data_IF_700835946595
#
_entry.id   IF_700835946595
#
_cell.length_a   1.000
_cell.length_b   1.000
_cell.length_c   1.000
_cell.angle_alpha   90.00
_cell.angle_beta   90.00
_cell.angle_gamma   90.00
#
_symmetry.space_group_name_H-M   'P 1'
#
loop_
_entity.id
_entity.type
_entity.pdbx_description
1 polymer ?
#
# COMPACT_ATOMS: atom_id res chain seq x y z
N UNK A 1 -20.45 2.63 -13.53
CA UNK A 1 -20.31 1.25 -13.39
C UNK A 1 -19.40 0.69 -14.38
N UNK A 2 -18.32 0.54 -13.95
CA UNK A 2 -16.36 0.37 -14.89
C UNK A 2 -17.13 -1.13 -15.00
N UNK A 3 -17.47 -1.37 -16.26
CA UNK A 3 -17.23 -2.85 -17.12
C UNK A 3 -15.88 -3.20 -16.43
N UNK A 4 -15.97 -4.28 -15.45
CA UNK A 4 -15.14 -5.36 -15.84
C UNK A 4 -14.55 -6.33 -17.18
N UNK A 5 -12.63 -5.29 -17.33
CA UNK A 5 -12.20 -6.71 -18.64
C UNK A 5 -12.38 -8.10 -18.26
N UNK A 6 -13.57 -8.79 -19.11
CA UNK A 6 -13.18 -10.15 -19.07
C UNK A 6 -12.20 -10.82 -19.39
N UNK A 7 -11.38 -11.38 -18.56
CA UNK A 7 -10.51 -12.23 -18.98
C UNK A 7 -10.36 -12.66 -20.61
N UNK A 8 -9.43 -11.77 -21.29
CA UNK A 8 -8.83 -12.33 -22.70
C UNK A 8 -8.37 -13.61 -22.87
N UNK A 9 -9.06 -14.37 -23.97
CA UNK A 9 -8.19 -15.75 -24.43
C UNK A 9 -6.72 -15.35 -24.23
N UNK A 10 -6.19 -16.48 -23.68
CA UNK A 10 -4.54 -16.57 -23.59
C UNK A 10 -4.12 -16.43 -24.67
N UNK A 11 -3.11 -15.67 -25.19
CA UNK A 11 -2.53 -15.30 -26.68
C UNK A 11 -1.34 -16.65 -27.05
N UNK A 12 -1.91 -17.05 -28.78
CA UNK A 12 -0.96 -17.91 -28.90
C UNK A 12 0.49 -17.89 -28.60
N UNK A 13 1.32 -18.85 -28.34
CA UNK A 13 2.56 -18.74 -27.96
C UNK A 13 3.51 -18.32 -29.15
N UNK A 14 2.74 -17.75 -30.04
CA UNK A 14 3.65 -17.49 -31.37
C UNK A 14 3.29 -16.45 -30.84
N UNK A 15 2.19 -15.69 -30.94
CA UNK A 15 2.06 -14.20 -31.30
C UNK A 15 2.99 -13.61 -29.49
N UNK A 16 3.20 -14.12 -28.31
CA UNK A 16 3.69 -13.87 -27.36
C UNK A 16 5.16 -13.75 -28.02
N UNK A 17 6.17 -14.78 -28.95
CA UNK A 17 7.31 -14.59 -29.33
C UNK A 17 7.47 -13.71 -29.97
N UNK A 18 6.80 -13.36 -30.77
CA UNK A 18 6.47 -11.86 -32.12
C UNK A 18 6.53 -10.38 -31.12
N UNK A 19 5.99 -10.83 -30.44
CA UNK A 19 5.87 -9.43 -29.19
C UNK A 19 6.79 -9.62 -28.62
N UNK A 20 7.50 -10.53 -28.04
CA UNK A 20 8.92 -10.23 -27.57
C UNK A 20 10.14 -10.26 -28.41
N UNK A 21 10.15 -10.50 -29.53
CA UNK A 21 11.02 -9.98 -30.67
C UNK A 21 10.83 -8.94 -30.99
N UNK A 22 9.76 -8.06 -31.25
CA UNK A 22 9.86 -6.65 -31.08
C UNK A 22 10.50 -5.83 -30.18
N UNK A 23 9.75 -5.86 -28.94
CA UNK A 23 9.92 -5.62 -27.79
C UNK A 23 11.73 -5.30 -27.86
N UNK A 24 12.36 -6.41 -28.69
CA UNK A 24 14.22 -6.27 -28.18
C UNK A 24 14.19 -5.86 -29.67
N UNK A 25 13.53 -5.31 -30.56
CA UNK A 25 14.18 -5.02 -31.88
C UNK A 25 14.63 -5.79 -32.37
N UNK A 26 14.64 -7.45 -32.75
CA UNK A 26 14.76 -8.43 -33.46
C UNK A 26 13.42 -8.11 -34.21
N UNK A 27 14.05 -8.28 -35.88
CA UNK A 27 12.95 -8.73 -36.77
C UNK A 27 12.72 -9.98 -36.47
N UNK A 28 10.93 -10.32 -36.79
CA UNK A 28 10.66 -11.77 -36.43
C UNK A 28 10.99 -12.65 -38.00
N UNK A 29 11.24 -11.73 -39.21
CA UNK A 29 11.64 -12.00 -40.24
C UNK A 29 13.02 -13.45 -40.06
N UNK A 30 14.15 -12.67 -39.88
CA UNK A 30 15.19 -13.21 -39.51
C UNK A 30 15.69 -13.30 -38.33
N UNK A 31 14.90 -13.39 -37.46
CA UNK A 31 15.49 -14.32 -36.24
C UNK A 31 15.77 -15.37 -36.56
N UNK A 32 14.92 -16.68 -37.09
CA UNK A 32 16.02 -17.88 -37.50
C UNK A 32 17.50 -18.27 -37.92
N UNK A 33 17.78 -16.95 -38.68
CA UNK A 33 18.98 -17.11 -39.42
C UNK A 33 20.18 -16.49 -38.48
N UNK A 34 19.23 -15.49 -37.34
CA UNK A 34 20.02 -15.04 -36.66
C UNK A 34 20.42 -15.97 -35.25
N UNK A 35 19.73 -16.81 -35.33
CA UNK A 35 19.73 -18.12 -34.37
C UNK A 35 20.80 -18.85 -34.41
N UNK A 36 20.92 -19.18 -35.88
CA UNK A 36 22.26 -19.90 -36.42
C UNK A 36 23.31 -19.61 -35.92
N UNK A 37 23.41 -18.52 -35.84
CA UNK A 37 25.01 -17.35 -35.46
C UNK A 37 24.58 -17.28 -34.20
N UNK A 38 25.54 -17.76 -33.46
CA UNK A 38 25.23 -17.64 -31.95
C UNK A 38 25.72 -16.52 -31.35
N UNK A 39 27.42 -16.11 -31.68
CA UNK A 39 27.80 -15.05 -31.59
C UNK A 39 26.64 -13.56 -31.75
N UNK A 40 26.61 -13.80 -33.00
CA UNK A 40 25.42 -12.33 -33.24
C UNK A 40 23.86 -12.60 -32.64
N UNK A 41 23.60 -13.89 -32.42
CA UNK A 41 22.43 -13.49 -31.48
C UNK A 41 22.26 -13.32 -30.50
N UNK A 42 23.17 -13.45 -29.05
CA UNK A 42 23.43 -13.09 -27.77
C UNK A 42 24.28 -11.70 -27.65
N UNK A 43 24.67 -11.02 -28.83
CA UNK A 43 24.98 -9.68 -28.88
C UNK A 43 23.42 -8.97 -29.06
N UNK A 44 22.27 -9.77 -30.16
CA UNK A 44 21.47 -8.73 -30.48
C UNK A 44 20.18 -8.73 -29.22
N UNK A 45 20.41 -9.90 -28.75
CA UNK A 45 19.35 -10.16 -27.25
C UNK A 45 20.12 -9.02 -26.53
N UNK A 46 21.18 -9.21 -26.41
CA UNK A 46 21.46 -7.87 -25.03
C UNK A 46 21.11 -6.89 -25.34
N UNK A 47 21.54 -6.49 -26.61
CA UNK A 47 21.55 -4.58 -26.77
C UNK A 47 19.90 -4.64 -27.29
N UNK A 48 19.11 -5.55 -27.45
CA UNK A 48 17.73 -5.58 -27.35
C UNK A 48 17.16 -5.66 -25.79
N UNK A 49 17.57 -5.92 -24.92
CA UNK A 49 16.98 -5.83 -23.86
C UNK A 49 17.39 -5.02 -22.67
N UNK A 50 18.77 -4.69 -22.57
CA UNK A 50 18.91 -3.10 -22.52
C UNK A 50 17.79 -1.81 -22.67
N UNK A 51 17.80 -1.91 -24.36
CA UNK A 51 16.98 -0.91 -24.57
C UNK A 51 15.24 -1.11 -24.42
N UNK A 52 14.99 -2.37 -24.24
CA UNK A 52 14.15 -2.46 -23.68
C UNK A 52 13.71 -2.15 -22.29
N UNK A 53 14.75 -2.60 -21.25
CA UNK A 53 14.41 -2.03 -19.80
C UNK A 53 14.38 -0.39 -20.16
N UNK A 54 15.38 0.41 -20.27
CA UNK A 54 15.74 1.43 -20.89
C UNK A 54 13.82 2.37 -21.00
N UNK A 55 13.35 1.78 -21.79
CA UNK A 55 12.17 1.91 -22.53
C UNK A 55 11.22 2.10 -21.44
N UNK A 56 11.11 0.50 -20.49
CA UNK A 56 10.18 0.13 -19.96
C UNK A 56 10.29 1.10 -18.58
N UNK A 57 11.69 1.50 -18.28
CA UNK A 57 12.21 2.29 -17.35
C UNK A 57 11.54 4.04 -17.53
N UNK A 58 11.26 4.59 -18.42
CA UNK A 58 11.04 5.75 -19.04
C UNK A 58 9.63 5.81 -19.00
N UNK A 59 8.97 4.75 -19.32
CA UNK A 59 7.47 4.59 -19.17
C UNK A 59 6.70 4.72 -18.01
N UNK A 60 7.69 4.16 -17.10
CA UNK A 60 7.12 3.96 -15.70
C UNK A 60 7.65 5.40 -15.07
N UNK A 61 8.18 6.13 -15.22
CA UNK A 61 9.05 7.66 -14.48
C UNK A 61 7.58 8.49 -15.42
N UNK A 62 7.40 7.94 -16.64
CA UNK A 62 6.14 9.37 -17.34
C UNK A 62 4.73 9.06 -17.09
N UNK A 63 4.36 7.64 -16.59
CA UNK A 63 3.61 7.57 -16.06
C UNK A 63 3.09 7.83 -14.47
N UNK A 64 4.29 7.72 -13.40
CA UNK A 64 4.66 8.17 -12.44
C UNK A 64 4.38 10.04 -12.50
N UNK A 65 5.04 10.90 -13.24
CA UNK A 65 4.56 12.16 -13.41
C UNK A 65 3.64 12.47 -13.73
N UNK A 66 2.91 11.69 -15.01
CA UNK A 66 1.37 11.53 -15.51
C UNK A 66 0.10 12.15 -14.08
N UNK A 67 0.76 10.75 -13.22
CA UNK A 67 0.20 10.77 -12.12
C UNK A 67 -0.24 11.80 -10.78
N UNK A 68 0.98 12.03 -10.98
CA UNK A 68 1.29 13.49 -9.79
C UNK A 68 0.83 14.91 -10.43
N UNK A 69 0.94 14.49 -11.52
CA UNK A 69 0.47 16.37 -12.24
C UNK A 69 -0.65 15.89 -12.51
N UNK A 70 -2.00 14.79 -12.73
CA UNK A 70 -3.47 14.58 -12.97
C UNK A 70 -3.73 14.99 -11.31
N UNK A 71 -3.53 14.16 -10.13
CA UNK A 71 -3.88 14.39 -9.16
C UNK A 71 -3.96 15.64 -8.73
N UNK A 72 -5.44 15.12 -8.24
CA UNK A 72 -6.16 16.62 -8.28
C UNK A 72 -5.73 16.81 -6.93
N UNK A 73 -5.37 18.38 -6.98
CA UNK A 73 -5.41 19.12 -6.23
C UNK A 73 -6.85 18.99 -5.22
N UNK A 74 -6.73 17.89 -4.14
CA UNK A 74 -8.03 17.89 -3.24
C UNK A 74 -7.62 18.49 -1.94
N UNK A 75 -6.87 19.82 -2.33
CA UNK A 75 -6.38 20.71 -0.92
C UNK A 75 -7.51 21.85 -1.14
N UNK A 76 -8.91 21.62 -1.71
CA UNK A 76 -10.02 21.93 -1.67
C UNK A 76 -10.88 21.50 -0.23
N UNK A 77 -10.11 20.46 0.01
CA UNK A 77 -10.87 19.68 1.59
C UNK A 77 -10.42 20.25 2.86
N UNK A 78 -9.00 21.02 2.97
CA UNK A 78 -9.01 21.42 3.79
C UNK A 78 -9.59 22.51 4.71
N UNK A 79 -10.53 22.84 4.36
CA UNK A 79 -11.64 23.28 4.72
C UNK A 79 -12.50 22.96 5.73
N UNK A 80 -12.80 21.58 4.90
CA UNK A 80 -13.40 20.38 5.70
C UNK A 80 -13.08 19.80 7.21
N UNK A 81 -13.66 20.08 8.36
CA UNK A 81 -13.79 19.40 9.89
C UNK A 81 -13.28 17.68 9.37
N UNK A 82 -12.19 17.44 10.05
CA UNK A 82 -11.48 15.93 9.97
C UNK A 82 -12.96 15.23 10.33
N UNK A 83 -13.04 14.19 9.50
CA UNK A 83 -13.66 12.95 9.47
C UNK A 83 -13.82 12.60 11.01
N UNK A 84 -15.26 12.28 11.23
CA UNK A 84 -15.04 11.36 12.65
C UNK A 84 -16.71 10.76 12.56
N UNK A 85 -16.00 9.34 13.41
CA UNK A 85 -16.78 7.80 13.05
C UNK A 85 -18.39 8.73 13.86
N UNK A 86 -19.40 8.64 13.34
CA UNK A 86 -20.83 8.73 14.01
C UNK A 86 -20.89 7.73 14.85
N UNK A 87 -20.61 6.83 15.13
CA UNK A 87 -20.88 5.62 16.30
C UNK A 87 -19.98 5.43 17.18
N UNK A 88 -18.86 5.94 17.23
CA UNK A 88 -17.55 5.94 18.48
C UNK A 88 -17.09 7.66 18.43
N UNK A 89 -17.68 8.35 17.77
CA UNK A 89 -16.59 9.58 18.07
C UNK A 89 -15.54 9.91 17.69
N UNK A 90 -14.92 8.88 17.27
CA UNK A 90 -13.23 8.98 17.35
C UNK A 90 -13.29 9.72 15.43
N UNK A 91 -12.26 10.46 15.56
CA UNK A 91 -12.07 11.62 14.81
C UNK A 91 -10.44 10.78 13.98
N UNK A 92 -10.66 10.63 12.27
CA UNK A 92 -9.35 10.41 11.93
C UNK A 92 -9.37 11.18 11.12
N UNK A 93 -7.81 10.88 10.93
CA UNK A 93 -6.47 12.12 10.12
C UNK A 93 -7.09 11.67 8.51
N UNK A 94 -7.92 10.90 7.95
CA UNK A 94 -8.01 11.15 6.67
C UNK A 94 -9.42 10.40 6.66
N UNK A 95 -10.59 10.43 5.52
CA UNK A 95 -11.66 9.76 5.00
C UNK A 95 -11.22 7.97 4.75
N UNK A 96 -10.49 7.88 4.20
CA UNK A 96 -9.85 6.53 3.72
C UNK A 96 -9.56 5.95 5.29
N UNK A 97 -9.04 6.66 6.29
CA UNK A 97 -9.06 6.00 7.86
C UNK A 97 -10.65 5.91 8.47
N UNK A 98 -11.21 6.65 8.19
CA UNK A 98 -12.78 6.21 8.67
C UNK A 98 -13.50 5.36 8.30
N UNK A 99 -13.52 4.98 7.11
CA UNK A 99 -13.85 4.08 6.23
C UNK A 99 -13.43 2.73 6.45
N UNK A 100 -11.88 2.50 6.99
CA UNK A 100 -11.28 1.27 7.54
C UNK A 100 -11.57 1.05 8.82
N UNK A 101 -11.87 2.06 9.60
CA UNK A 101 -12.40 2.10 10.95
C UNK A 101 -13.85 1.54 10.92
N UNK A 102 -14.34 2.05 10.27
CA UNK A 102 -15.93 1.59 10.15
C UNK A 102 -16.18 0.12 10.04
N UNK A 103 -15.48 -0.41 9.01
CA UNK A 103 -15.03 -1.55 8.36
C UNK A 103 -14.78 -3.09 9.65
N UNK A 104 -13.50 -2.23 10.42
CA UNK A 104 -13.12 -3.15 11.51
C UNK A 104 -13.28 -3.04 12.80
N UNK A 105 -14.05 -1.88 13.28
CA UNK A 105 -13.23 -1.41 14.51
C UNK A 105 -15.31 -0.85 15.43
N UNK A 106 -15.59 0.12 14.64
CA UNK A 106 -17.06 0.54 14.83
C UNK A 106 -18.01 -0.64 14.81
N UNK A 107 -17.79 -1.64 14.56
CA UNK A 107 -18.71 -2.68 14.08
C UNK A 107 -18.85 -3.70 15.57
N UNK A 108 -17.51 -4.19 15.66
CA UNK A 108 -17.60 -4.99 17.16
C UNK A 108 -17.42 -4.04 18.58
N UNK A 109 -17.79 -3.01 18.36
CA UNK A 109 -17.85 -2.49 19.74
C UNK A 109 -18.90 -2.63 20.23
N UNK A 110 -20.02 -2.54 19.84
CA UNK A 110 -21.48 -2.72 20.02
C UNK A 110 -21.49 -4.19 20.76
N UNK A 111 -20.61 -5.34 21.00
CA UNK A 111 -20.74 -6.71 21.36
C UNK A 111 -20.49 -6.23 22.88
N UNK A 112 -19.89 -5.66 22.94
CA UNK A 112 -19.05 -5.04 24.29
C UNK A 112 -19.32 -3.84 24.83
N UNK A 113 -20.53 -3.65 25.32
CA UNK A 113 -20.33 -2.90 26.45
C UNK A 113 -21.79 -3.23 27.28
N UNK A 114 -22.50 -4.11 27.42
CA UNK A 114 -23.79 -4.44 28.06
C UNK A 114 -23.50 -5.12 29.00
N UNK A 115 -22.10 -5.94 29.73
CA UNK A 115 -21.85 -7.00 30.87
C UNK A 115 -21.11 -5.78 32.33
N UNK A 116 -22.07 -6.06 33.02
CA UNK A 116 -21.80 -5.83 34.09
C UNK A 116 -21.00 -4.69 35.01
N UNK A 117 -21.72 -3.36 35.22
CA UNK A 117 -21.53 -2.70 36.85
C UNK A 117 -22.90 -2.83 37.32
N UNK A 118 -22.41 -3.52 38.44
CA UNK A 118 -23.85 -3.76 39.51
C UNK A 118 -22.18 -4.24 40.75
N UNK A 119 -22.38 -3.54 42.09
CA UNK A 119 -22.04 -3.62 43.92
C UNK A 119 -20.94 -2.76 43.98
N UNK A 120 -21.40 -1.74 44.39
CA UNK A 120 -21.80 -1.58 45.69
C UNK A 120 -20.53 -1.27 46.74
N UNK A 121 -20.10 0.08 47.16
CA UNK A 121 -19.00 -0.06 48.18
C UNK A 121 -19.23 -0.55 48.89
N UNK A 122 -17.97 -0.39 49.89
CA UNK A 122 -17.39 -0.40 51.13
C UNK A 122 -16.88 1.01 52.02
N UNK A 123 -17.17 1.42 52.95
CA UNK A 123 -16.57 2.68 53.25
C UNK A 123 -15.42 2.34 54.78
N UNK A 124 -14.15 2.86 55.15
CA UNK A 124 -13.57 2.43 55.94
C UNK A 124 -12.26 3.54 55.64
N UNK A 125 -12.59 4.59 56.66
CA UNK A 125 -11.33 5.50 57.90
C UNK A 125 -9.53 5.42 56.89
N UNK A 126 -9.44 6.67 56.88
CA UNK A 126 -8.04 7.49 57.34
C UNK A 126 -7.68 7.73 58.66
N UNK A 127 -7.14 8.41 59.43
CA UNK A 127 -6.13 9.14 58.88
C UNK A 127 -4.66 8.72 59.07
N UNK A 128 -3.11 9.83 59.17
CA UNK A 128 -1.91 9.68 57.90
C UNK A 128 -0.92 10.09 58.96
N UNK A 129 0.24 10.03 58.19
CA UNK A 129 1.81 10.15 58.15
C UNK A 129 2.89 10.49 59.69
N UNK A 130 3.85 10.21 59.27
CA UNK A 130 4.60 10.91 59.56
C UNK A 130 6.33 10.40 59.62
N UNK A 131 6.86 10.91 58.68
CA UNK A 131 8.34 10.86 58.98
C UNK A 131 9.37 10.24 59.41
N UNK A 132 10.26 9.77 58.97
CA UNK A 132 11.78 10.14 59.32
C UNK A 132 12.86 9.27 57.74
N UNK A 133 13.34 10.57 57.09
CA UNK A 133 14.64 10.27 56.57
C UNK A 133 15.85 9.44 57.28
N UNK A 134 16.59 8.81 56.32
CA UNK A 134 17.87 9.06 55.66
C UNK A 134 18.64 8.27 54.76
N UNK A 135 19.52 8.54 54.37
CA UNK A 135 20.52 8.75 53.27
C UNK A 135 21.40 7.41 53.44
N UNK A 136 21.95 6.22 52.48
CA UNK A 136 23.04 6.64 51.78
C UNK A 136 24.34 4.77 52.16
N UNK A 137 24.25 4.06 51.36
CA UNK A 137 25.24 3.44 51.06
C UNK A 137 26.84 3.49 51.77
N UNK A 138 28.15 2.31 51.64
CA UNK A 138 27.84 1.07 50.62
C UNK A 138 28.56 0.02 51.47
N UNK A 139 29.66 -0.79 50.46
CA UNK A 139 29.74 -2.31 50.48
C UNK A 139 30.69 -2.71 51.45
N UNK A 140 30.72 -4.17 51.54
CA UNK A 140 31.83 -5.03 51.51
C UNK A 140 31.74 -6.25 51.32
#
# INVERSE_FOLDING_TARGET
MAARRQEAQKPRYKDTLNKSLKQLQINPATWEDLAQDRPACIRSVKTGAAIYEDNRIAAAKAKRAARKSTAPRTNIVDAQALPTCPRCQRISRARNGLVGHLRTQCTNYLTIPTSKSNSADPPSDSPPSLLASIKLLPPS
#
